data_IF_160953646721
#
_entry.id   IF_160953646721
#
_cell.length_a   1.000
_cell.length_b   1.000
_cell.length_c   1.000
_cell.angle_alpha   90.00
_cell.angle_beta   90.00
_cell.angle_gamma   90.00
#
_symmetry.space_group_name_H-M   'P 1'
#
loop_
_entity.id
_entity.type
_entity.pdbx_description
1 polymer ?
#
# COMPACT_ATOMS: atom_id res chain seq x y z
N UNK A 1 9.81 -8.46 23.16
CA UNK A 1 8.73 -9.78 22.55
C UNK A 1 8.43 -9.36 21.50
N UNK A 2 8.35 -10.71 20.67
CA UNK A 2 8.21 -10.68 19.55
C UNK A 2 6.47 -9.58 19.15
N UNK A 3 6.83 -8.44 19.04
CA UNK A 3 5.47 -7.94 18.59
C UNK A 3 4.94 -7.77 17.32
N UNK A 4 5.23 -9.60 16.83
CA UNK A 4 4.49 -9.69 15.30
C UNK A 4 3.19 -10.19 16.00
N UNK A 5 1.79 -9.94 14.41
CA UNK A 5 0.89 -10.53 14.56
C UNK A 5 0.55 -11.30 13.01
N UNK A 6 0.31 -12.65 12.94
CA UNK A 6 0.03 -13.22 11.93
C UNK A 6 -1.54 -13.61 12.08
N UNK A 7 -1.97 -13.52 10.61
CA UNK A 7 -3.33 -14.23 10.22
C UNK A 7 -3.04 -14.78 8.49
N UNK A 8 -4.03 -15.62 8.85
CA UNK A 8 -3.90 -16.65 7.97
C UNK A 8 -4.84 -16.60 6.75
N UNK A 9 -4.75 -16.70 5.19
CA UNK A 9 -5.55 -16.38 4.34
C UNK A 9 -5.43 -17.36 3.26
N UNK A 10 -6.61 -17.73 2.87
CA UNK A 10 -6.53 -18.67 0.91
C UNK A 10 -6.74 -18.19 0.21
N UNK A 11 -5.89 -18.12 -0.99
CA UNK A 11 -6.14 -17.22 -1.93
C UNK A 11 -7.43 -17.93 -2.72
N UNK A 12 -8.64 -16.48 -2.87
CA UNK A 12 -10.07 -17.38 -3.34
C UNK A 12 -9.98 -16.91 -4.54
N UNK A 13 -10.97 -17.27 -5.37
CA UNK A 13 -11.54 -16.83 -6.77
C UNK A 13 -11.58 -14.99 -7.55
N UNK A 14 -11.99 -14.82 -5.87
CA UNK A 14 -12.06 -13.37 -6.34
C UNK A 14 -10.63 -12.55 -6.34
N UNK A 15 -9.86 -12.82 -5.57
CA UNK A 15 -8.11 -12.82 -5.73
C UNK A 15 -7.33 -12.87 -6.62
N UNK A 16 -7.49 -13.62 -7.16
CA UNK A 16 -7.10 -14.15 -8.89
C UNK A 16 -7.43 -13.32 -9.91
N UNK A 17 -6.24 -13.33 -10.89
CA UNK A 17 -6.86 -12.76 -12.21
C UNK A 17 -7.15 -13.98 -13.34
N UNK A 18 -7.14 -13.84 -14.88
CA UNK A 18 -7.64 -14.76 -15.29
C UNK A 18 -6.44 -15.83 -15.33
N UNK A 19 -5.35 -15.80 -15.39
CA UNK A 19 -4.36 -16.95 -15.25
C UNK A 19 -4.43 -17.54 -13.78
N UNK A 20 -5.31 -17.72 -12.63
CA UNK A 20 -5.18 -18.03 -11.60
C UNK A 20 -4.27 -18.11 -10.78
N UNK A 21 -3.75 -16.29 -10.70
CA UNK A 21 -2.34 -15.96 -10.36
C UNK A 21 -3.04 -14.25 -9.13
N UNK A 22 -2.53 -14.68 -8.03
CA UNK A 22 -3.28 -13.63 -7.29
C UNK A 22 -3.02 -12.14 -7.65
N UNK A 23 -3.83 -11.07 -7.61
CA UNK A 23 -3.64 -9.77 -8.25
C UNK A 23 -2.69 -9.18 -7.14
N UNK A 24 -2.11 -8.26 -7.32
CA UNK A 24 -1.50 -7.04 -6.52
C UNK A 24 -2.47 -6.32 -5.62
N UNK A 25 -3.52 -6.02 -6.41
CA UNK A 25 -4.49 -5.44 -5.29
C UNK A 25 -5.47 -6.45 -4.18
N UNK A 26 -5.51 -7.64 -4.55
CA UNK A 26 -5.42 -8.65 -3.48
C UNK A 26 -4.34 -9.08 -2.57
N UNK A 27 -3.13 -9.14 -2.90
CA UNK A 27 -1.58 -8.57 -1.78
C UNK A 27 -1.79 -7.71 -0.96
N UNK A 28 -2.14 -6.57 -1.74
CA UNK A 28 -2.55 -5.23 -0.84
C UNK A 28 -3.55 -5.55 -0.04
N UNK A 29 -4.68 -5.78 0.02
CA UNK A 29 -5.54 -6.14 0.85
C UNK A 29 -5.45 -7.03 2.40
N UNK A 30 -4.46 -8.39 1.67
CA UNK A 30 -3.87 -8.64 2.64
C UNK A 30 -3.44 -8.03 3.56
N UNK A 31 -2.67 -7.14 3.13
CA UNK A 31 -1.32 -6.61 4.44
C UNK A 31 -2.28 -5.34 4.98
N UNK A 32 -3.30 -4.84 4.27
CA UNK A 32 -4.29 -4.01 4.80
C UNK A 32 -4.86 -4.66 5.96
N UNK A 33 -5.58 -6.10 5.94
CA UNK A 33 -6.56 -6.55 6.72
C UNK A 33 -5.59 -7.12 7.95
N UNK A 34 -4.69 -7.74 7.71
CA UNK A 34 -3.64 -8.53 8.33
C UNK A 34 -3.08 -7.18 9.38
N UNK A 35 -2.73 -5.90 9.41
CA UNK A 35 -2.62 -4.61 9.74
C UNK A 35 -3.80 -4.05 10.91
N UNK A 36 -5.06 -4.07 10.09
CA UNK A 36 -5.65 -3.72 11.11
C UNK A 36 -6.21 -4.49 11.76
N UNK A 37 -6.31 -5.91 11.56
CA UNK A 37 -6.92 -7.00 12.71
C UNK A 37 -5.26 -7.19 13.45
N UNK A 38 -4.52 -6.72 13.47
CA UNK A 38 -3.63 -6.18 14.51
C UNK A 38 -3.47 -5.66 15.59
N UNK A 39 -3.93 -4.12 14.57
CA UNK A 39 -4.49 -2.64 15.47
C UNK A 39 -5.58 -3.23 16.75
N UNK A 40 -6.27 -3.82 16.33
CA UNK A 40 -7.82 -4.57 16.84
C UNK A 40 -7.36 -5.33 17.77
N UNK A 41 -6.50 -6.41 17.90
CA UNK A 41 -5.91 -6.92 19.36
C UNK A 41 -5.30 -6.80 19.95
N UNK A 42 -4.32 -5.40 19.96
CA UNK A 42 -3.89 -4.45 20.86
C UNK A 42 -4.84 -3.51 21.79
N UNK A 43 -6.14 -3.15 20.57
CA UNK A 43 -6.90 -2.39 21.54
C UNK A 43 -6.65 -1.02 20.84
N UNK A 44 -6.05 -0.55 19.70
CA UNK A 44 -5.82 0.41 18.50
C UNK A 44 -7.03 0.47 17.69
N UNK A 45 -8.30 0.38 17.93
CA UNK A 45 -9.50 -0.09 16.85
C UNK A 45 -10.12 1.26 16.42
N UNK A 46 -10.63 1.26 14.98
CA UNK A 46 -11.00 2.15 15.00
C UNK A 46 -12.04 3.44 15.45
N UNK A 47 -12.72 2.44 16.25
CA UNK A 47 -13.63 3.15 17.07
C UNK A 47 -12.58 3.81 18.35
N UNK A 48 -11.64 3.18 18.90
CA UNK A 48 -10.58 3.99 19.58
C UNK A 48 -10.18 5.16 19.22
N UNK A 49 -9.78 4.87 17.81
CA UNK A 49 -8.99 6.11 17.26
C UNK A 49 -10.04 7.44 17.00
N UNK A 50 -11.30 6.78 16.64
CA UNK A 50 -11.92 7.96 16.52
C UNK A 50 -12.90 8.74 17.61
N UNK A 51 -12.89 8.04 18.72
CA UNK A 51 -13.06 8.15 20.14
C UNK A 51 -11.97 9.28 20.25
N UNK A 52 -10.60 9.19 19.97
CA UNK A 52 -9.54 10.21 20.66
C UNK A 52 -9.31 11.49 19.04
N UNK A 53 -10.29 11.17 18.70
CA UNK A 53 -10.30 12.28 17.06
C UNK A 53 -9.23 12.34 16.52
N UNK A 54 -8.51 10.75 16.56
CA UNK A 54 -7.23 10.77 15.93
C UNK A 54 -7.99 9.63 14.68
N UNK A 55 -6.72 9.19 13.62
CA UNK A 55 -7.00 8.14 12.62
C UNK A 55 -5.68 7.93 11.82
N UNK A 56 -5.03 6.52 11.88
CA UNK A 56 -4.08 6.27 10.86
C UNK A 56 -4.11 6.38 9.63
N UNK A 57 -3.70 7.14 8.75
CA UNK A 57 -3.61 7.28 7.42
C UNK A 57 -2.30 6.84 6.24
N UNK A 58 -2.25 5.73 5.61
CA UNK A 58 -1.28 4.83 4.57
C UNK A 58 -0.28 6.49 4.45
N UNK A 59 0.97 6.53 4.32
CA UNK A 59 1.63 7.23 3.56
C UNK A 59 2.24 7.12 2.54
N UNK A 60 3.15 6.12 2.91
CA UNK A 60 4.07 5.37 1.64
C UNK A 60 3.85 3.99 1.94
N UNK A 61 4.02 3.40 0.68
CA UNK A 61 4.43 2.02 0.19
C UNK A 61 5.48 1.28 -0.15
N UNK A 62 6.10 0.15 0.43
CA UNK A 62 7.12 -0.14 -0.26
C UNK A 62 6.93 -1.93 -0.78
N UNK A 63 6.90 -2.52 -1.56
CA UNK A 63 6.11 -3.99 -1.72
C UNK A 63 6.94 -4.54 -3.16
N UNK A 64 7.64 -5.58 -2.09
CA UNK A 64 8.54 -6.18 -3.62
C UNK A 64 8.13 -7.54 -3.46
N UNK A 65 8.04 -8.39 -4.10
CA UNK A 65 7.36 -9.60 -4.92
C UNK A 65 8.05 -10.44 -5.39
N UNK A 66 8.69 -11.43 -4.67
CA UNK A 66 9.81 -12.54 -5.15
C UNK A 66 8.51 -13.44 -5.98
N UNK A 67 7.83 -13.89 -5.30
CA UNK A 67 6.92 -15.03 -6.25
C UNK A 67 5.02 -14.50 -5.91
N UNK A 68 4.40 -14.77 -6.90
CA UNK A 68 3.16 -14.75 -7.02
C UNK A 68 2.06 -15.81 -5.92
N UNK A 69 1.44 -15.92 -5.51
CA UNK A 69 0.99 -17.23 -5.07
C UNK A 69 -0.30 -17.18 -6.19
N UNK A 70 -0.64 -18.52 -6.40
CA UNK A 70 -1.92 -18.96 -7.32
C UNK A 70 -3.32 -19.10 -6.63
N UNK A 71 -4.55 -19.15 -6.87
CA UNK A 71 -5.49 -19.69 -6.38
C UNK A 71 -5.42 -20.89 -5.87
N UNK A 72 -6.00 -21.13 -4.06
CA UNK A 72 -5.84 -21.87 -3.61
C UNK A 72 -5.04 -22.12 -2.31
N UNK A 73 -3.99 -21.11 -2.65
CA UNK A 73 -2.66 -21.03 -2.16
C UNK A 73 -2.99 -20.87 -0.51
N UNK A 74 -2.51 -21.26 0.19
CA UNK A 74 -2.72 -20.87 1.70
C UNK A 74 -1.32 -20.46 1.95
N UNK A 75 -1.94 -19.07 2.90
CA UNK A 75 -0.92 -18.09 3.00
C UNK A 75 -0.87 -17.42 4.71
N UNK A 76 0.77 -17.89 4.89
CA UNK A 76 0.94 -16.73 6.45
C UNK A 76 1.03 -15.32 6.44
N UNK A 77 0.28 -14.25 6.89
CA UNK A 77 0.58 -12.87 6.59
C UNK A 77 0.87 -12.46 7.79
N UNK A 78 2.09 -12.04 8.05
CA UNK A 78 2.68 -11.68 9.05
C UNK A 78 2.48 -9.60 9.11
N UNK A 79 2.89 -9.18 9.97
CA UNK A 79 2.93 -7.67 10.27
C UNK A 79 3.80 -7.47 11.76
N UNK A 80 4.29 -7.09 11.87
CA UNK A 80 6.01 -6.20 12.34
C UNK A 80 6.10 -4.64 12.56
N UNK A 81 5.32 -4.33 13.60
CA UNK A 81 5.15 -3.08 14.18
C UNK A 81 6.74 -2.75 14.01
N UNK A 82 7.62 -2.20 12.97
CA UNK A 82 8.73 -1.66 13.44
C UNK A 82 9.49 -0.13 13.97
N UNK A 83 8.26 0.64 14.66
CA UNK A 83 8.72 1.74 15.26
C UNK A 83 7.77 2.58 15.50
N UNK A 84 7.82 3.90 16.09
CA UNK A 84 7.49 4.86 16.14
C UNK A 84 8.10 6.34 16.19
N UNK A 85 7.86 7.68 15.78
CA UNK A 85 8.82 8.62 15.23
C UNK A 85 7.90 9.75 15.12
N UNK A 86 7.78 9.77 16.13
CA UNK A 86 6.84 11.67 16.64
C UNK A 86 5.04 11.80 16.31
N UNK A 87 5.31 11.67 14.35
CA UNK A 87 3.78 11.56 14.39
C UNK A 87 3.67 10.31 13.38
N UNK A 88 4.29 9.43 12.90
CA UNK A 88 4.42 8.48 12.06
C UNK A 88 5.00 6.98 12.78
N UNK A 89 4.16 6.32 11.90
CA UNK A 89 4.54 4.63 12.20
C UNK A 89 5.03 4.07 11.12
N UNK A 90 6.24 2.91 11.44
CA UNK A 90 6.51 2.23 10.40
C UNK A 90 6.03 0.63 10.70
N UNK A 91 5.55 -0.21 9.25
CA UNK A 91 5.01 -1.52 10.07
C UNK A 91 5.76 -2.26 8.78
N UNK A 92 6.29 -3.53 9.04
CA UNK A 92 6.73 -4.41 8.27
C UNK A 92 5.80 -5.21 8.07
N UNK A 93 5.71 -5.78 6.82
CA UNK A 93 5.13 -7.18 6.64
C UNK A 93 5.83 -8.12 5.61
N UNK A 94 5.11 -9.45 5.94
CA UNK A 94 5.41 -10.89 5.13
C UNK A 94 4.36 -11.16 4.48
N UNK A 95 4.24 -12.28 3.28
CA UNK A 95 3.52 -12.79 3.21
C UNK A 95 4.40 -14.37 2.38
N UNK A 96 4.00 -15.43 3.57
CA UNK A 96 4.51 -16.35 3.73
C UNK A 96 3.66 -17.56 2.93
N UNK A 97 3.95 -18.46 2.50
CA UNK A 97 3.24 -20.17 1.84
C UNK A 97 3.38 -20.65 2.53
N UNK A 98 3.05 -21.92 2.70
CA UNK A 98 3.14 -22.81 4.13
C UNK A 98 4.29 -23.46 3.84
N UNK A 99 5.31 -23.81 3.19
CA UNK A 99 6.91 -24.00 3.35
C UNK A 99 7.35 -23.48 4.16
N UNK A 100 6.80 -22.33 4.28
CA UNK A 100 7.43 -20.90 5.24
C UNK A 100 8.38 -20.01 3.74
N UNK A 101 8.36 -20.21 2.19
CA UNK A 101 8.93 -19.08 1.66
C UNK A 101 7.88 -17.90 1.94
N UNK A 102 9.07 -16.67 1.68
CA UNK A 102 8.63 -15.47 1.46
C UNK A 102 8.32 -15.17 -0.01
N UNK A 103 6.89 -15.06 -0.19
CA UNK A 103 6.86 -14.87 -1.29
C UNK A 103 6.61 -13.02 -1.53
N UNK A 104 6.31 -12.56 -0.76
CA UNK A 104 6.28 -10.68 -0.51
C UNK A 104 6.25 -10.39 0.57
N UNK A 105 7.41 -9.42 0.58
CA UNK A 105 7.82 -8.61 1.73
C UNK A 105 7.37 -6.59 1.59
N UNK A 106 7.16 -6.22 2.64
CA UNK A 106 6.74 -4.90 2.49
C UNK A 106 6.95 -4.00 3.18
N UNK A 107 7.28 -2.77 4.02
CA UNK A 107 7.45 -1.32 4.27
C UNK A 107 6.60 -0.68 4.04
N UNK A 108 5.29 -0.20 4.99
CA UNK A 108 4.30 0.95 5.13
C UNK A 108 5.34 1.81 6.31
N UNK A 109 5.02 3.16 5.79
CA UNK A 109 4.42 4.21 6.52
C UNK A 109 3.28 4.96 6.85
N UNK A 110 3.09 5.14 7.63
CA UNK A 110 1.53 5.87 8.17
C UNK A 110 1.78 7.12 9.08
N UNK A 111 0.82 8.03 8.66
CA UNK A 111 0.59 9.12 9.74
C UNK A 111 -0.56 8.74 11.17
N UNK A 112 -0.25 9.05 12.06
CA UNK A 112 -1.32 9.01 13.29
C UNK A 112 -1.90 10.80 12.54
N UNK A 113 -3.15 10.97 12.16
CA UNK A 113 -3.57 12.23 11.60
C UNK A 113 -4.60 12.85 12.95
N UNK A 114 -4.88 14.26 13.29
CA UNK A 114 -6.03 14.59 14.22
C UNK A 114 -7.59 14.86 12.54
N UNK A 115 -7.99 13.68 13.13
CA UNK A 115 -9.19 14.04 11.95
C UNK A 115 -10.24 15.34 11.63
N UNK A 116 -10.91 15.98 13.14
CA UNK A 116 -10.89 17.22 12.82
C UNK A 116 -10.42 18.03 12.02
N UNK A 117 -8.66 18.75 12.84
CA UNK A 117 -7.98 19.65 11.95
C UNK A 117 -7.10 19.02 10.52
N UNK A 118 -7.59 17.78 10.25
CA UNK A 118 -6.89 17.06 9.08
C UNK A 118 -5.23 17.40 8.81
N UNK A 119 -4.53 16.51 10.22
CA UNK A 119 -3.47 17.38 9.84
C UNK A 119 -2.48 15.96 10.71
N UNK A 120 -1.21 16.26 10.75
CA UNK A 120 -0.69 14.81 11.41
C UNK A 120 -0.47 15.18 12.82
N UNK A 121 -0.33 14.78 13.55
CA UNK A 121 -0.74 14.80 15.38
C UNK A 121 0.51 13.76 15.91
N UNK A 122 1.09 13.57 17.28
CA UNK A 122 1.94 13.25 17.33
C UNK A 122 1.55 11.78 18.17
N UNK A 123 2.35 10.93 17.95
CA UNK A 123 1.63 9.00 18.51
C UNK A 123 1.74 9.61 20.21
N UNK A 124 0.52 9.19 20.68
CA UNK A 124 0.09 9.05 22.23
C UNK A 124 1.12 8.07 22.64
N UNK A 125 1.54 8.35 23.95
CA UNK A 125 2.04 7.63 24.77
C UNK A 125 1.25 6.13 25.19
N UNK A 126 -0.13 5.86 24.94
CA UNK A 126 -1.08 4.71 24.77
C UNK A 126 -0.50 3.75 23.80
N UNK A 127 0.31 4.27 22.16
CA UNK A 127 0.27 3.58 21.27
C UNK A 127 1.77 2.84 21.50
N UNK A 128 2.64 3.29 22.31
CA UNK A 128 3.99 2.91 22.19
C UNK A 128 3.95 1.38 23.50
N UNK A 129 2.72 1.92 24.26
CA UNK A 129 2.12 0.65 24.83
C UNK A 129 1.59 -0.46 24.35
N UNK A 130 0.40 -0.19 23.65
CA UNK A 130 -0.26 -1.74 22.71
C UNK A 130 0.68 -1.70 21.78
N UNK A 131 1.72 -1.15 21.48
CA UNK A 131 2.52 -2.22 20.17
C UNK A 131 3.58 -2.42 21.10
N UNK A 132 4.03 -2.11 22.54
CA UNK A 132 5.50 -2.79 22.64
C UNK A 132 6.27 -2.30 22.80
N UNK A 133 6.35 -0.98 23.12
CA UNK A 133 7.59 0.11 22.26
C UNK A 133 8.18 0.97 24.00
N UNK A 134 9.38 1.29 23.88
CA UNK A 134 9.38 2.03 24.83
C UNK A 134 9.58 3.49 24.77
N UNK A 135 9.49 3.45 23.18
CA UNK A 135 9.56 5.40 22.61
C UNK A 135 9.69 5.60 21.20
N UNK A 136 9.89 6.91 20.87
CA UNK A 136 10.13 7.02 19.34
C UNK A 136 12.14 6.45 18.70
N UNK A 137 11.79 5.93 17.41
CA UNK A 137 13.32 5.28 16.88
C UNK A 137 14.48 6.58 17.09
N UNK A 138 15.30 6.17 17.17
CA UNK A 138 16.45 6.85 17.54
C UNK A 138 16.44 7.29 15.87
N UNK A 139 16.99 6.25 14.67
CA UNK A 139 16.71 6.10 13.43
C UNK A 139 15.43 5.86 12.76
N UNK A 140 14.56 6.22 12.05
CA UNK A 140 13.57 5.76 11.05
C UNK A 140 13.88 4.96 9.94
N UNK A 141 14.37 4.09 9.76
CA UNK A 141 13.92 2.76 8.35
C UNK A 141 13.79 4.36 7.50
N UNK A 142 14.79 4.07 6.18
CA UNK A 142 15.07 4.87 5.38
C UNK A 142 13.95 4.01 3.99
N UNK A 143 13.23 4.53 3.69
CA UNK A 143 12.33 3.55 2.40
C UNK A 143 12.98 4.51 1.09
N UNK A 144 13.23 3.96 0.38
CA UNK A 144 13.22 4.72 -1.14
C UNK A 144 12.81 5.28 -2.02
N UNK A 145 13.01 6.61 -2.53
CA UNK A 145 12.26 7.52 -3.27
C UNK A 145 11.88 7.29 -4.33
N UNK A 146 10.50 7.80 -4.54
CA UNK A 146 9.59 7.69 -6.06
C UNK A 146 10.92 8.52 -6.68
N UNK A 147 11.31 7.98 -8.04
CA UNK A 147 11.83 8.88 -9.14
C UNK A 147 10.84 9.69 -9.77
N UNK A 148 11.26 11.34 -10.04
CA UNK A 148 10.50 11.90 -11.03
C UNK A 148 9.64 11.85 -11.88
N UNK A 149 8.47 11.65 -12.14
CA UNK A 149 8.36 11.55 -13.72
C UNK A 149 8.38 12.95 -14.35
N UNK A 150 8.89 12.50 -15.37
CA UNK A 150 9.50 13.37 -15.99
C UNK A 150 8.95 13.85 -17.60
N UNK A 151 8.07 13.17 -18.07
CA UNK A 151 7.58 13.28 -19.37
C UNK A 151 6.12 12.19 -19.21
N UNK A 152 4.97 12.67 -19.21
CA UNK A 152 3.83 11.61 -19.87
C UNK A 152 4.07 10.98 -21.11
N UNK A 153 4.52 9.81 -21.17
CA UNK A 153 3.67 9.15 -22.39
C UNK A 153 2.83 8.20 -22.67
N UNK A 154 2.33 7.65 -21.74
CA UNK A 154 1.00 7.31 -21.77
C UNK A 154 -0.11 7.58 -20.74
N UNK A 155 -1.85 8.01 -20.74
CA UNK A 155 -2.55 8.25 -20.08
C UNK A 155 -3.34 7.64 -19.91
N UNK A 156 -4.62 7.25 -18.84
CA UNK A 156 -5.51 7.31 -18.70
C UNK A 156 -6.88 7.77 -18.00
N UNK A 157 -7.50 8.56 -18.06
CA UNK A 157 -8.74 8.48 -17.13
C UNK A 157 -9.46 7.51 -16.39
N UNK A 158 -10.00 7.77 -15.02
CA UNK A 158 -10.69 6.91 -14.20
C UNK A 158 -12.04 7.80 -13.38
N UNK A 159 -13.24 7.31 -13.52
CA UNK A 159 -14.21 7.67 -13.17
C UNK A 159 -14.46 7.23 -11.81
N UNK A 160 -14.59 7.99 -10.71
CA UNK A 160 -14.55 7.61 -8.99
C UNK A 160 -16.22 6.94 -9.03
N UNK A 161 -16.13 5.23 -8.79
CA UNK A 161 -17.27 4.54 -9.05
C UNK A 161 -17.73 5.14 -6.94
N UNK A 162 -19.09 4.39 -6.96
CA UNK A 162 -19.25 4.50 -5.51
C UNK A 162 -18.89 3.76 -4.76
N UNK A 163 -18.49 2.25 -5.46
CA UNK A 163 -18.18 0.89 -4.74
C UNK A 163 -16.02 1.38 -4.87
N UNK A 164 -15.76 2.52 -5.42
CA UNK A 164 -14.24 2.43 -5.06
C UNK A 164 -13.88 3.04 -3.45
N UNK A 165 -15.62 4.07 -3.12
CA UNK A 165 -15.07 4.44 -1.29
C UNK A 165 -15.29 3.52 -0.54
N UNK A 166 -14.45 3.75 0.44
CA UNK A 166 -14.43 2.93 1.36
C UNK A 166 -15.09 3.67 3.07
N UNK A 167 -15.07 2.65 4.44
CA UNK A 167 -15.74 3.07 5.49
C UNK A 167 -15.66 4.93 5.78
N UNK A 168 -14.36 4.89 5.18
CA UNK A 168 -14.20 6.19 5.60
C UNK A 168 -14.58 7.84 4.99
N UNK A 169 -14.98 7.05 3.99
CA UNK A 169 -15.69 8.11 2.76
C UNK A 169 -15.04 8.62 1.84
N UNK A 170 -13.51 7.99 1.73
CA UNK A 170 -12.19 8.45 0.65
C UNK A 170 -12.37 7.21 -0.10
N UNK A 171 -11.60 7.32 -1.42
CA UNK A 171 -11.20 6.66 -1.82
C UNK A 171 -10.42 5.36 -1.40
N UNK A 172 -10.88 4.04 -1.68
CA UNK A 172 -9.42 3.34 -0.95
C UNK A 172 -8.16 2.86 -1.79
N UNK A 173 -6.84 3.06 -0.68
CA UNK A 173 -5.62 3.25 -1.03
C UNK A 173 -5.30 2.25 -2.18
N UNK A 174 -6.09 0.92 -2.32
CA UNK A 174 -5.73 -0.32 -3.27
C UNK A 174 -5.97 0.45 -4.56
N UNK A 175 -6.72 1.22 -4.75
CA UNK A 175 -7.79 1.83 -5.99
C UNK A 175 -6.77 2.89 -6.74
N UNK A 176 -6.30 2.93 -6.28
CA UNK A 176 -4.70 4.31 -6.80
C UNK A 176 -3.85 2.80 -7.48
N UNK A 177 -3.90 1.92 -6.81
CA UNK A 177 -2.93 0.44 -7.61
C UNK A 177 -3.00 0.41 -8.19
N UNK A 178 -4.48 -0.08 -8.90
CA UNK A 178 -5.88 -0.75 -9.95
C UNK A 178 -5.71 0.16 -10.78
N UNK A 179 -5.40 1.47 -10.58
CA UNK A 179 -5.59 2.73 -11.61
C UNK A 179 -4.48 2.96 -11.92
N UNK A 180 -3.38 2.99 -11.19
CA UNK A 180 -1.59 3.07 -12.21
C UNK A 180 -1.61 1.68 -12.91
N UNK A 181 -1.95 0.38 -12.18
CA UNK A 181 -1.74 -0.83 -12.97
C UNK A 181 -2.52 -0.74 -14.28
N UNK A 182 -3.80 -0.62 -14.24
CA UNK A 182 -4.69 -0.47 -15.84
C UNK A 182 -4.50 0.90 -16.68
N UNK A 183 -3.44 1.38 -16.31
CA UNK A 183 -3.05 2.73 -17.07
C UNK A 183 -1.50 2.25 -17.71
N UNK A 184 -0.94 1.44 -17.25
CA UNK A 184 0.66 0.20 -17.86
C UNK A 184 0.15 0.05 -19.61
N UNK A 185 1.08 0.24 -20.56
CA UNK A 185 0.89 -0.62 -21.75
C UNK A 185 0.87 -1.62 -21.51
N UNK A 186 -0.21 -2.12 -22.29
CA UNK A 186 -0.76 -4.06 -22.50
C UNK A 186 0.15 -4.72 -22.80
N UNK A 187 1.21 -4.37 -24.01
CA UNK A 187 2.21 -5.29 -24.36
C UNK A 187 3.26 -5.23 -23.27
N UNK A 188 3.41 -4.48 -22.01
CA UNK A 188 4.44 -4.64 -20.99
C UNK A 188 3.50 -5.34 -19.67
N UNK A 189 2.31 -5.53 -19.35
CA UNK A 189 1.52 -6.25 -18.78
C UNK A 189 1.79 -7.60 -19.24
N UNK A 190 1.60 -8.08 -21.03
CA UNK A 190 1.92 -9.55 -21.47
C UNK A 190 3.33 -10.03 -21.22
N UNK A 191 4.48 -8.91 -21.38
CA UNK A 191 5.93 -9.53 -21.46
C UNK A 191 6.52 -9.66 -20.20
N UNK A 192 6.02 -8.52 -18.83
CA UNK A 192 6.69 -8.71 -17.86
C UNK A 192 5.79 -8.37 -16.63
N UNK A 193 6.26 -9.07 -15.59
CA UNK A 193 5.96 -9.35 -14.44
C UNK A 193 6.22 -8.20 -13.31
N UNK A 194 5.40 -7.95 -12.60
CA UNK A 194 5.81 -6.83 -11.46
C UNK A 194 6.24 -7.14 -10.27
N UNK A 195 7.05 -6.75 -10.33
CA UNK A 195 8.30 -7.43 -9.10
C UNK A 195 8.46 -6.23 -7.63
N UNK A 196 8.11 -5.18 -7.74
CA UNK A 196 8.09 -3.96 -6.95
C UNK A 196 7.36 -3.02 -7.31
N UNK A 197 6.73 -2.30 -5.87
CA UNK A 197 6.07 -1.45 -6.18
C UNK A 197 6.27 -0.36 -4.62
N UNK A 198 6.21 1.19 -5.30
CA UNK A 198 6.31 2.29 -4.34
C UNK A 198 5.64 3.01 -4.04
N UNK A 199 4.90 3.43 -3.49
CA UNK A 199 3.68 4.44 -3.48
C UNK A 199 3.85 5.49 -2.37
N UNK A 200 3.47 6.91 -2.21
CA UNK A 200 3.26 7.76 -1.80
C UNK A 200 2.28 8.61 -1.99
N UNK A 201 1.33 8.14 -1.35
CA UNK A 201 0.27 9.05 -1.23
C UNK A 201 0.26 10.59 -0.47
N UNK A 202 -0.60 11.51 -0.89
CA UNK A 202 -0.08 12.79 -1.18
C UNK A 202 -1.76 13.38 0.03
N UNK A 203 -2.96 12.91 -1.36
CA UNK A 203 -4.19 13.54 -0.78
C UNK A 203 -4.78 12.89 -1.36
N UNK A 204 -6.37 12.62 -0.18
CA UNK A 204 -7.36 12.06 -0.82
C UNK A 204 -8.10 12.71 -1.51
N UNK A 205 -8.94 11.60 -2.59
CA UNK A 205 -10.42 12.12 -3.34
C UNK A 205 -11.55 11.83 -2.87
N UNK A 206 -12.60 12.20 -3.08
CA UNK A 206 -14.04 11.78 -2.72
C UNK A 206 -14.90 11.51 -4.26
N UNK A 207 -15.72 10.67 -3.70
CA UNK A 207 -17.06 10.10 -4.79
C UNK A 207 -17.61 11.24 -5.56
N UNK A 208 -17.66 11.13 -6.98
CA UNK A 208 -18.24 11.99 -7.93
C UNK A 208 -17.07 12.81 -8.48
N UNK A 209 -15.94 12.96 -8.38
CA UNK A 209 -14.75 13.28 -9.19
C UNK A 209 -14.52 12.09 -10.00
N UNK A 210 -13.64 12.95 -10.86
CA UNK A 210 -12.52 12.15 -11.75
C UNK A 210 -11.26 11.85 -11.57
N UNK A 211 -10.56 11.24 -12.07
CA UNK A 211 -8.75 11.08 -11.93
C UNK A 211 -8.23 11.14 -13.40
N UNK A 212 -6.64 11.50 -13.51
CA UNK A 212 -6.00 11.47 -14.80
C UNK A 212 -4.88 10.29 -14.00
N UNK A 213 -4.26 9.54 -14.47
CA UNK A 213 -3.35 8.86 -14.17
C UNK A 213 -2.16 8.92 -15.41
N UNK A 214 -1.19 9.70 -15.33
CA UNK A 214 0.51 9.69 -16.58
C UNK A 214 1.05 8.47 -15.87
N UNK A 215 1.58 8.30 -17.36
CA UNK A 215 2.61 7.22 -16.78
C UNK A 215 3.44 7.48 -18.04
N UNK A 216 5.19 6.97 -17.41
CA UNK A 216 6.35 7.24 -17.87
C UNK A 216 6.81 5.74 -17.64
N UNK A 217 7.14 5.01 -18.98
CA UNK A 217 8.06 4.22 -19.10
C UNK A 217 9.72 4.28 -19.21
N UNK A 218 10.25 3.66 -18.47
CA UNK A 218 12.05 3.55 -18.69
C UNK A 218 12.48 2.07 -18.54
N UNK A 219 13.45 2.54 -19.43
CA UNK A 219 14.46 0.83 -19.78
C UNK A 219 15.10 1.10 -18.60
N UNK A 220 16.15 0.11 -18.27
CA UNK A 220 17.16 0.10 -16.99
C UNK A 220 18.04 -0.63 -17.96
N UNK A 221 19.49 -0.83 -17.66
CA UNK A 221 20.66 -1.38 -18.89
C UNK A 221 20.62 -2.71 -18.62
N UNK A 222 19.70 -3.03 -17.23
CA UNK A 222 20.32 -4.95 -17.09
C UNK A 222 18.51 -5.15 -17.59
N UNK A 223 17.83 -4.52 -18.70
CA UNK A 223 16.88 -5.12 -19.10
C UNK A 223 15.70 -5.13 -18.91
N UNK A 224 15.77 -5.07 -16.94
CA UNK A 224 14.68 -5.05 -16.30
C UNK A 224 13.50 -3.52 -16.84
N UNK A 225 12.27 -3.03 -16.58
CA UNK A 225 11.65 -1.92 -16.83
C UNK A 225 11.09 -1.40 -15.33
N UNK A 226 11.21 -0.25 -15.50
CA UNK A 226 10.17 0.80 -14.47
C UNK A 226 9.33 1.70 -15.12
N UNK A 227 8.44 2.12 -14.23
CA UNK A 227 7.20 2.78 -14.89
C UNK A 227 6.74 3.60 -13.34
N UNK A 228 7.06 5.11 -14.03
CA UNK A 228 6.57 5.67 -12.92
C UNK A 228 5.20 6.54 -13.16
N UNK A 229 4.34 6.78 -12.63
CA UNK A 229 2.93 6.96 -12.30
C UNK A 229 2.50 8.16 -11.57
N UNK A 230 1.82 9.03 -12.21
CA UNK A 230 1.35 10.35 -11.48
C UNK A 230 -0.38 10.46 -11.32
N UNK A 231 -1.27 10.55 -10.63
CA UNK A 231 -2.07 10.53 -10.31
C UNK A 231 -3.18 11.67 -9.79
N UNK A 232 -3.49 12.69 -10.69
CA UNK A 232 -3.97 13.59 -10.34
C UNK A 232 -5.49 14.09 -9.97
N UNK A 233 -6.21 14.86 -10.19
CA UNK A 233 -7.72 15.18 -9.71
C UNK A 233 -8.30 16.01 -10.95
N UNK A 234 -9.41 15.87 -11.25
CA UNK A 234 -9.91 17.15 -12.37
C UNK A 234 -9.29 18.55 -12.33
N UNK A 235 -8.54 19.30 -11.27
CA UNK A 235 -8.41 20.50 -10.75
C UNK A 235 -6.13 20.45 -10.97
N UNK A 236 -6.20 19.50 -11.38
CA UNK A 236 -4.43 19.31 -11.76
C UNK A 236 -3.87 18.99 -10.30
N UNK A 237 -4.42 18.66 -9.21
CA UNK A 237 -3.96 18.33 -7.98
C UNK A 237 -3.53 16.62 -7.86
N UNK A 238 -1.82 16.96 -7.49
CA UNK A 238 -1.72 15.78 -7.18
C UNK A 238 -1.72 15.25 -6.08
N UNK A 239 -2.31 13.31 -6.45
CA UNK A 239 -2.81 13.18 -5.13
C UNK A 239 -2.16 11.72 -4.91
N UNK A 240 -1.36 11.14 -5.90
CA UNK A 240 -0.29 9.98 -5.59
C UNK A 240 0.73 9.84 -6.22
N UNK A 241 1.47 9.38 -6.01
CA UNK A 241 2.44 8.90 -7.19
C UNK A 241 3.20 7.31 -7.24
N UNK A 242 3.50 6.60 -7.89
CA UNK A 242 3.91 5.48 -7.86
C UNK A 242 5.11 4.70 -8.67
N UNK A 243 5.81 4.17 -8.56
CA UNK A 243 6.84 3.55 -9.01
C UNK A 243 6.51 1.97 -9.14
N UNK A 244 6.89 1.66 -10.31
CA UNK A 244 6.43 0.02 -10.73
C UNK A 244 7.74 -0.68 -10.89
N UNK A 245 8.79 -1.52 -10.57
CA UNK A 245 9.52 -2.12 -11.39
C UNK A 245 9.02 -3.35 -11.70
N UNK A 246 9.68 -3.69 -13.06
CA UNK A 246 9.25 -5.25 -14.10
C UNK A 246 10.36 -5.79 -14.63
N UNK A 247 9.99 -7.27 -14.12
CA UNK A 247 11.29 -8.31 -14.30
C UNK A 247 10.55 -8.97 -16.21
N UNK A 248 10.99 -9.60 -16.82
CA UNK A 248 11.03 -9.92 -17.96
C UNK A 248 10.51 -11.55 -17.67
N UNK A 249 9.43 -12.18 -18.31
CA UNK A 249 8.61 -13.22 -17.87
C UNK A 249 9.59 -14.34 -17.88
#
# INVERSE_FOLDING_TARGET
MDNSFTKDYEVLYRDVDYKLRCKIASLVYFLCDVGNAHAESVGDTINYQLEHGAGWVFYKYDIKIHKYPNYRDKLSVVTIPAGFKKFYALRDYLIKNQDGEVLVEATALFFLINIERRRPMRILPEHYKMYGEDGDLEKAKEMEKIEKMEEEQFSKEFQIRYSDIDSNTHVNNVKYVEWALESVPKDMIKEFDLKRIKIVFEKEVSYGNSIHVGVQVKEEEDGTKKTLHKIYNKEGVELTILEFQWEKK
#
